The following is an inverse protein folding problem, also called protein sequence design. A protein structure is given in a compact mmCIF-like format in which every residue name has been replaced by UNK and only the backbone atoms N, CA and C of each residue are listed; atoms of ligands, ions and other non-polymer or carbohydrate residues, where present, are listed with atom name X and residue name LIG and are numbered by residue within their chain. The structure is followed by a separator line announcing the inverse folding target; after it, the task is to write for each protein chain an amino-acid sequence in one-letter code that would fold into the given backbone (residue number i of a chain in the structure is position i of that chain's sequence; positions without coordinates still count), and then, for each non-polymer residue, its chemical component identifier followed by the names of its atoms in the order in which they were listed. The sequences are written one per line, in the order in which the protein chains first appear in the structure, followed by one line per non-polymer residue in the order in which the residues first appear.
data_IF_645160735978
#
_entry.id   IF_645160735978
#
_cell.length_a   1.000
_cell.length_b   1.000
_cell.length_c   1.000
_cell.angle_alpha   90.00
_cell.angle_beta   90.00
_cell.angle_gamma   90.00
#
_symmetry.space_group_name_H-M   'P 1'
#
loop_
_entity.id
_entity.type
_entity.pdbx_description
1 polymer ?
#
# COMPACT_ATOMS: atom_id res chain seq x y z
N UNK A 1 1.23 -21.66 26.56
CA UNK A 1 0.56 -20.49 26.36
C UNK A 1 1.68 -19.26 26.46
N UNK A 2 2.75 -19.34 26.83
CA UNK A 2 3.65 -17.81 27.39
C UNK A 2 4.38 -18.16 26.02
N UNK A 3 5.16 -19.63 25.77
CA UNK A 3 5.58 -19.51 24.93
C UNK A 3 5.37 -19.18 23.03
N UNK A 4 4.15 -19.90 23.13
CA UNK A 4 3.91 -19.28 21.94
C UNK A 4 3.29 -18.03 21.75
N UNK A 5 3.24 -17.85 22.27
CA UNK A 5 2.58 -15.98 22.63
C UNK A 5 3.82 -15.67 21.94
N UNK A 6 5.26 -15.77 22.79
CA UNK A 6 6.56 -15.01 22.63
C UNK A 6 7.14 -15.52 21.13
N UNK A 7 6.86 -16.83 20.62
CA UNK A 7 7.07 -16.90 19.34
C UNK A 7 5.94 -16.20 18.36
N UNK A 8 4.76 -16.23 18.31
CA UNK A 8 4.21 -14.90 17.75
C UNK A 8 4.46 -13.65 17.50
N UNK A 9 4.82 -13.34 18.72
CA UNK A 9 5.58 -11.75 18.56
C UNK A 9 6.83 -12.39 18.20
N UNK A 10 7.76 -12.80 17.92
CA UNK A 10 8.66 -13.05 16.78
C UNK A 10 8.52 -13.40 15.60
N UNK A 11 7.73 -14.28 15.27
CA UNK A 11 6.85 -14.79 13.95
C UNK A 11 6.26 -12.87 13.11
N UNK A 12 5.78 -12.26 13.79
CA UNK A 12 5.36 -11.11 13.56
C UNK A 12 5.99 -10.02 12.87
N UNK A 13 7.45 -10.30 12.84
CA UNK A 13 8.70 -9.36 12.74
C UNK A 13 9.52 -10.11 11.73
N UNK A 14 8.80 -11.05 11.40
CA UNK A 14 9.56 -11.96 10.02
C UNK A 14 8.90 -12.01 9.12
N UNK A 15 7.25 -11.47 9.16
CA UNK A 15 6.12 -11.67 8.52
C UNK A 15 6.38 -10.61 7.56
N UNK A 16 6.69 -10.45 6.06
CA UNK A 16 6.83 -9.19 5.27
C UNK A 16 5.43 -9.28 4.87
N UNK A 17 5.52 -7.86 4.69
CA UNK A 17 4.32 -6.56 3.85
C UNK A 17 4.37 -6.42 2.59
N UNK A 18 3.57 -7.29 1.72
CA UNK A 18 3.60 -7.32 0.59
C UNK A 18 2.27 -6.80 0.10
N UNK A 19 1.99 -6.31 -0.78
CA UNK A 19 0.62 -5.70 -1.35
C UNK A 19 0.90 -5.12 -2.76
N UNK A 20 0.74 -6.40 -3.53
CA UNK A 20 1.44 -6.57 -4.60
C UNK A 20 -0.25 -6.66 -5.25
N UNK A 21 -1.07 -5.58 -5.86
CA UNK A 21 -1.98 -5.58 -6.59
C UNK A 21 -2.61 -6.24 -7.95
N UNK A 22 -1.47 -6.62 -8.52
CA UNK A 22 -1.51 -7.58 -9.05
C UNK A 22 -1.86 -9.42 -9.07
N UNK A 23 -0.90 -9.40 -8.29
CA UNK A 23 -1.81 -10.68 -7.08
C UNK A 23 -3.43 -11.04 -7.17
N UNK A 24 -4.38 -9.61 -6.56
CA UNK A 24 -5.45 -9.28 -6.49
C UNK A 24 -6.10 -9.47 -7.80
N UNK A 25 -5.68 -9.82 -9.08
CA UNK A 25 -6.58 -9.51 -10.33
C UNK A 25 -6.39 -11.00 -10.94
N UNK A 26 -7.30 -12.08 -11.79
CA UNK A 26 -7.51 -12.63 -12.07
C UNK A 26 -6.44 -13.18 -13.52
N UNK A 27 -5.16 -14.43 -12.86
CA UNK A 27 -4.35 -14.52 -13.44
C UNK A 27 -4.99 -14.70 -15.50
N UNK A 28 -6.08 -15.53 -15.70
CA UNK A 28 -6.69 -15.77 -16.57
C UNK A 28 -6.74 -14.63 -17.93
N UNK A 29 -6.79 -13.14 -17.17
CA UNK A 29 -7.23 -11.79 -17.81
C UNK A 29 -5.87 -11.48 -19.05
N UNK A 30 -6.29 -11.01 -20.11
CA UNK A 30 -5.24 -11.04 -21.03
C UNK A 30 -4.48 -9.87 -20.89
N UNK A 31 -5.02 -8.71 -19.85
CA UNK A 31 -4.65 -7.57 -19.73
C UNK A 31 -3.29 -7.86 -18.45
N UNK A 32 -3.65 -8.47 -17.79
CA UNK A 32 -3.22 -8.80 -16.17
C UNK A 32 -1.79 -9.73 -16.98
N UNK A 33 -1.83 -10.54 -17.61
CA UNK A 33 -0.75 -11.52 -18.49
C UNK A 33 0.22 -10.01 -18.84
N UNK A 34 -0.68 -9.91 -19.86
CA UNK A 34 0.29 -8.49 -20.73
C UNK A 34 1.16 -7.39 -19.95
N UNK A 35 0.36 -7.36 -18.73
CA UNK A 35 1.47 -6.04 -17.88
C UNK A 35 1.78 -6.83 -17.39
N UNK A 36 2.54 -7.91 -17.03
CA UNK A 36 3.20 -8.85 -16.18
C UNK A 36 3.98 -8.94 -17.50
N UNK A 37 4.00 -9.55 -18.60
CA UNK A 37 5.62 -9.26 -20.04
C UNK A 37 5.80 -7.73 -20.06
N UNK A 38 4.66 -6.71 -19.53
CA UNK A 38 5.66 -5.29 -19.82
C UNK A 38 6.44 -4.85 -18.99
N UNK A 39 6.30 -5.28 -17.19
CA UNK A 39 6.92 -5.31 -15.94
C UNK A 39 8.45 -6.33 -16.45
N UNK A 40 8.01 -7.33 -16.16
CA UNK A 40 9.46 -8.33 -16.65
C UNK A 40 10.31 -8.37 -18.34
N UNK A 41 10.04 -7.66 -18.99
CA UNK A 41 10.67 -7.18 -20.48
C UNK A 41 10.81 -5.75 -20.57
N UNK A 42 10.76 -4.73 -19.59
CA UNK A 42 10.48 -3.68 -19.89
C UNK A 42 10.51 -2.95 -18.54
N UNK A 43 10.85 -3.34 -17.40
CA UNK A 43 11.09 -2.75 -16.11
C UNK A 43 10.08 -1.49 -16.07
N UNK A 44 8.82 -1.62 -16.64
CA UNK A 44 7.92 -0.76 -16.33
C UNK A 44 6.85 -1.52 -15.84
N UNK A 45 5.78 -0.16 -15.30
CA UNK A 45 4.48 -1.01 -14.73
C UNK A 45 3.58 0.01 -13.84
N UNK A 46 4.67 0.84 -12.78
CA UNK A 46 3.73 1.58 -11.99
C UNK A 46 3.86 2.85 -12.36
N UNK A 47 3.59 3.81 -13.06
CA UNK A 47 3.43 4.98 -13.35
C UNK A 47 3.38 6.27 -11.81
N UNK A 48 4.03 6.82 -12.12
CA UNK A 48 3.95 8.16 -11.47
C UNK A 48 4.46 9.55 -11.79
N UNK A 49 3.92 10.25 -11.01
CA UNK A 49 4.38 11.56 -11.34
C UNK A 49 4.75 12.71 -10.52
N UNK A 50 5.54 13.74 -10.51
CA UNK A 50 6.06 14.94 -9.80
C UNK A 50 5.73 16.32 -10.79
N UNK A 51 4.85 16.67 -9.66
CA UNK A 51 4.08 17.63 -10.82
C UNK A 51 5.41 19.18 -10.28
N UNK A 52 5.71 19.73 -10.54
CA UNK A 52 7.22 20.72 -10.70
C UNK A 52 6.56 22.20 -11.01
N UNK A 53 6.40 23.17 -10.46
CA UNK A 53 5.92 24.32 -10.39
C UNK A 53 7.21 25.49 -10.58
N UNK A 54 7.52 25.59 -11.96
CA UNK A 54 8.00 26.58 -12.37
C UNK A 54 7.96 27.80 -13.38
N UNK A 55 8.00 28.97 -13.48
CA UNK A 55 7.54 29.45 -14.98
C UNK A 55 8.84 29.08 -16.00
N UNK A 56 8.12 27.96 -17.13
CA UNK A 56 9.14 27.69 -17.93
C UNK A 56 8.09 28.56 -19.47
N UNK A 57 8.25 29.59 -19.43
CA UNK A 57 7.30 30.48 -20.30
C UNK A 57 8.56 31.25 -20.91
N UNK A 58 8.31 30.88 -22.72
CA UNK A 58 9.88 31.35 -23.26
C UNK A 58 9.19 32.45 -23.95
N UNK A 59 9.87 33.32 -24.57
CA UNK A 59 9.87 35.09 -25.02
C UNK A 59 10.53 34.62 -26.86
N UNK A 60 9.72 34.81 -27.74
CA UNK A 60 9.94 34.88 -29.05
C UNK A 60 10.71 35.85 -29.85
N UNK A 61 10.91 36.97 -29.00
CA UNK A 61 11.54 37.87 -29.29
C UNK A 61 12.86 37.90 -29.12
N UNK A 62 14.04 38.08 -30.08
CA UNK A 62 15.49 37.94 -30.10
C UNK A 62 15.65 39.93 -29.47
N UNK A 63 14.86 40.69 -29.48
CA UNK A 63 14.87 42.26 -29.64
C UNK A 63 14.52 42.33 -27.92
N UNK A 64 13.82 42.01 -26.89
CA UNK A 64 13.73 41.81 -25.67
C UNK A 64 15.07 42.52 -24.58
N UNK A 65 14.46 43.43 -23.94
CA UNK A 65 15.66 43.53 -23.10
C UNK A 65 15.73 42.57 -22.22
N UNK A 66 16.69 41.93 -22.17
CA UNK A 66 17.25 40.47 -21.37
C UNK A 66 17.26 40.81 -19.47
N UNK A 67 16.59 42.17 -19.35
CA UNK A 67 16.32 41.90 -17.84
C UNK A 67 15.10 42.03 -17.41
N UNK A 68 14.03 42.00 -18.64
CA UNK A 68 12.88 41.93 -18.31
C UNK A 68 12.63 40.32 -18.43
N UNK A 69 13.19 39.64 -19.64
CA UNK A 69 12.90 38.36 -19.45
C UNK A 69 13.07 37.52 -17.98
N UNK A 70 12.50 36.65 -18.04
CA UNK A 70 12.28 35.38 -17.38
C UNK A 70 13.75 34.56 -17.52
N UNK A 71 14.41 33.42 -16.45
CA UNK A 71 15.09 32.74 -16.90
C UNK A 71 14.66 31.04 -17.33
N UNK A 72 13.95 30.71 -18.25
CA UNK A 72 13.29 29.83 -18.17
C UNK A 72 14.14 28.70 -18.50
N UNK A 73 15.49 28.66 -18.42
CA UNK A 73 16.55 28.10 -18.47
C UNK A 73 16.67 27.49 -17.67
N UNK A 74 17.16 28.44 -16.42
CA UNK A 74 17.53 28.07 -15.33
C UNK A 74 16.34 27.01 -14.21
N UNK A 75 15.17 27.36 -14.64
CA UNK A 75 14.45 26.22 -14.44
C UNK A 75 14.32 24.82 -14.86
N UNK A 76 14.30 25.13 -16.21
CA UNK A 76 14.90 23.82 -17.32
C UNK A 76 15.61 22.87 -16.32
N UNK A 77 16.89 23.66 -16.18
CA UNK A 77 17.78 23.09 -15.83
C UNK A 77 17.57 22.67 -14.45
N UNK A 78 17.04 23.23 -13.65
CA UNK A 78 16.23 22.46 -12.23
C UNK A 78 15.60 21.57 -12.33
N UNK A 79 14.87 21.46 -13.45
CA UNK A 79 14.37 20.26 -13.80
C UNK A 79 14.94 19.13 -14.32
N UNK A 80 16.02 19.42 -15.04
CA UNK A 80 16.87 18.02 -15.24
C UNK A 80 17.39 17.42 -14.68
N UNK A 81 18.16 18.75 -13.65
CA UNK A 81 18.92 17.82 -12.41
C UNK A 81 17.85 16.88 -11.49
N UNK A 82 16.74 17.44 -11.29
CA UNK A 82 16.00 16.42 -10.80
C UNK A 82 15.30 15.50 -11.10
N UNK A 83 15.21 15.63 -12.71
CA UNK A 83 15.08 14.45 -13.75
C UNK A 83 16.25 13.15 -13.68
N UNK A 84 17.46 13.69 -13.29
CA UNK A 84 18.69 13.00 -13.35
C UNK A 84 18.85 12.02 -12.27
N UNK A 85 18.70 12.90 -10.68
CA UNK A 85 18.49 12.34 -9.57
C UNK A 85 17.55 11.08 -9.59
N UNK A 86 16.36 11.65 -10.02
CA UNK A 86 15.34 10.41 -9.89
C UNK A 86 15.52 8.78 -10.95
N UNK A 87 16.68 9.35 -11.98
CA UNK A 87 17.09 7.90 -12.67
C UNK A 87 18.07 7.48 -11.65
N UNK A 88 18.81 7.68 -10.92
CA UNK A 88 20.06 7.24 -10.00
C UNK A 88 18.64 6.47 -8.92
N UNK A 89 17.84 6.27 -9.42
CA UNK A 89 17.15 5.43 -7.99
C UNK A 89 16.71 4.21 -8.84
N UNK A 90 16.96 3.05 -8.07
CA UNK A 90 17.03 1.71 -8.60
C UNK A 90 15.83 1.61 -9.24
N UNK A 91 15.79 0.68 -10.66
CA UNK A 91 15.00 0.49 -11.94
C UNK A 91 13.56 1.76 -11.79
N UNK A 92 14.12 3.15 -11.69
CA UNK A 92 13.12 3.83 -12.04
C UNK A 92 13.40 4.46 -13.16
N UNK A 93 12.51 5.07 -14.39
CA UNK A 93 12.74 5.77 -15.24
C UNK A 93 12.28 7.33 -15.56
N UNK A 94 12.80 8.22 -15.18
CA UNK A 94 12.14 9.53 -14.91
C UNK A 94 11.90 10.20 -16.86
N UNK A 95 11.36 10.85 -16.71
CA UNK A 95 10.71 11.58 -18.49
C UNK A 95 10.34 12.97 -18.08
N UNK A 96 10.69 14.19 -18.65
CA UNK A 96 10.40 15.42 -18.73
C UNK A 96 10.07 15.80 -19.72
N UNK A 97 9.83 17.33 -19.75
CA UNK A 97 10.55 18.03 -21.40
C UNK A 97 11.64 18.25 -21.61
N UNK A 98 12.38 18.12 -20.39
CA UNK A 98 13.96 18.17 -20.81
C UNK A 98 14.71 16.80 -21.41
N UNK A 99 13.91 15.87 -21.08
CA UNK A 99 14.49 14.23 -22.09
C UNK A 99 13.99 14.71 -23.80
N UNK A 100 12.91 15.89 -23.93
CA UNK A 100 12.56 15.62 -25.49
C UNK A 100 13.78 16.77 -25.82
N UNK A 101 13.43 17.64 -25.24
CA UNK A 101 14.96 18.56 -25.85
C UNK A 101 16.40 17.96 -25.71
N UNK A 102 16.80 17.02 -25.16
CA UNK A 102 17.49 15.93 -25.16
C UNK A 102 17.22 15.08 -26.57
N UNK A 103 16.44 14.57 -26.80
CA UNK A 103 15.90 13.73 -28.11
C UNK A 103 16.28 14.34 -29.17
N UNK A 104 15.82 15.41 -29.06
CA UNK A 104 15.63 16.22 -30.54
C UNK A 104 16.62 16.90 -30.96
N UNK A 105 17.15 16.87 -32.36
CA UNK A 105 18.19 17.93 -32.73
C UNK A 105 17.58 19.39 -33.21
N UNK A 106 18.06 19.73 -33.26
CA UNK A 106 18.52 21.05 -33.85
C UNK A 106 18.90 21.45 -34.83
N UNK A 107 18.34 22.09 -35.77
CA UNK A 107 18.57 22.54 -37.24
C UNK A 107 17.67 22.22 -38.83
N UNK A 108 17.72 23.63 -39.13
CA UNK A 108 16.73 23.66 -40.83
C UNK A 108 17.92 23.04 -41.39
N UNK A 109 17.63 21.57 -42.26
CA UNK A 109 18.44 21.92 -43.11
C UNK A 109 18.35 22.22 -44.49
N UNK A 110 18.83 23.91 -44.66
CA UNK A 110 18.57 24.65 -45.82
C UNK A 110 19.78 24.36 -46.60
N UNK A 111 19.54 23.21 -48.03
CA UNK A 111 20.19 22.67 -49.03
C UNK A 111 20.59 23.86 -49.90
N UNK A 112 21.38 24.19 -49.81
CA UNK A 112 22.24 25.21 -51.19
C UNK A 112 22.31 26.47 -51.18
N UNK A 113 21.90 27.10 -49.95
CA UNK A 113 22.24 28.39 -49.58
C UNK A 113 22.82 29.32 -48.15
N UNK A 114 23.96 29.41 -48.17
CA UNK A 114 25.00 30.12 -47.19
C UNK A 114 23.52 31.21 -46.34
N UNK A 115 22.47 31.13 -45.62
CA UNK A 115 21.73 32.09 -44.64
C UNK A 115 22.42 32.47 -43.55
N UNK A 116 23.38 31.63 -42.73
CA UNK A 116 24.10 32.33 -42.12
C UNK A 116 25.53 33.16 -42.32
N UNK A 117 25.62 33.07 -43.58
CA UNK A 117 26.85 33.83 -43.83
C UNK A 117 26.24 35.11 -44.38
N UNK A 118 24.70 34.85 -44.66
CA UNK A 118 23.55 36.23 -45.19
C UNK A 118 23.29 37.12 -43.94
N UNK A 119 23.05 36.44 -42.67
CA UNK A 119 22.29 36.91 -41.62
C UNK A 119 23.55 37.66 -40.85
N UNK A 120 24.91 37.33 -40.97
CA UNK A 120 26.56 37.93 -40.09
C UNK A 120 26.64 38.38 -40.70
N UNK A 121 26.07 39.03 -41.92
CA UNK A 121 26.55 39.92 -42.50
C UNK A 121 25.28 41.50 -42.29
N UNK A 122 24.27 41.07 -42.02
CA UNK A 122 23.23 41.85 -41.91
C UNK A 122 24.23 43.03 -40.81
N UNK A 123 24.08 44.80 -40.97
CA UNK A 123 24.19 45.39 -40.27
C UNK A 123 23.30 46.08 -39.17
N UNK A 124 22.94 44.87 -38.37
CA UNK A 124 22.36 45.12 -37.16
C UNK A 124 23.10 45.85 -35.72
N UNK A 125 22.35 46.22 -34.78
CA UNK A 125 23.27 47.18 -33.74
C UNK A 125 23.60 46.05 -33.11
N UNK A 126 24.81 46.08 -32.27
CA UNK A 126 25.58 45.30 -31.12
C UNK A 126 24.66 44.48 -30.56
N UNK A 127 23.77 45.09 -29.38
CA UNK A 127 22.85 44.46 -28.82
C UNK A 127 21.48 43.28 -29.10
N UNK A 128 21.51 43.82 -30.35
CA UNK A 128 20.29 43.08 -31.78
C UNK A 128 21.62 42.07 -32.40
N UNK A 129 22.62 42.26 -32.85
CA UNK A 129 23.49 41.56 -33.68
C UNK A 129 24.02 40.33 -32.85
N UNK A 130 24.14 40.18 -31.62
CA UNK A 130 25.09 39.01 -31.20
C UNK A 130 23.50 37.97 -30.58
N UNK A 131 22.55 37.67 -30.33
CA UNK A 131 21.22 37.11 -30.11
C UNK A 131 20.89 36.63 -31.36
N UNK A 132 20.61 37.27 -32.46
CA UNK A 132 20.94 36.69 -34.18
C UNK A 132 22.10 35.76 -34.49
N UNK A 133 23.33 36.03 -34.15
CA UNK A 133 24.00 35.24 -34.91
C UNK A 133 24.05 34.11 -34.06
N UNK A 134 24.09 33.68 -33.07
CA UNK A 134 24.23 33.11 -31.86
C UNK A 134 22.80 32.01 -32.36
N UNK A 135 21.65 31.90 -32.31
CA UNK A 135 20.53 31.88 -32.56
C UNK A 135 20.56 31.23 -34.69
N UNK A 136 21.44 32.10 -35.54
CA UNK A 136 21.91 31.91 -36.88
C UNK A 136 22.90 30.49 -36.69
N UNK A 137 24.09 30.68 -36.40
CA UNK A 137 24.85 29.76 -36.01
C UNK A 137 24.36 28.49 -35.60
N UNK A 138 23.44 28.25 -34.62
CA UNK A 138 22.69 26.67 -33.96
C UNK A 138 21.90 26.15 -35.19
N UNK A 139 21.44 27.20 -35.35
CA UNK A 139 19.87 26.95 -36.29
C UNK A 139 20.14 26.05 -37.68
N UNK A 140 21.34 27.18 -38.42
CA UNK A 140 21.96 26.60 -39.92
C UNK A 140 22.88 26.41 -39.76
N UNK A 141 23.82 26.40 -38.98
CA UNK A 141 25.14 25.91 -39.16
C UNK A 141 25.55 24.62 -38.67
N UNK A 142 24.75 23.46 -38.78
CA UNK A 142 24.77 22.32 -38.41
C UNK A 142 25.83 21.20 -38.85
N UNK A 143 26.72 22.05 -40.17
CA UNK A 143 28.55 21.19 -40.27
C UNK A 143 29.25 21.41 -39.31
N UNK A 144 28.73 23.01 -38.59
CA UNK A 144 30.11 23.02 -37.56
C UNK A 144 30.11 22.59 -36.24
N UNK A 145 28.44 22.33 -36.00
CA UNK A 145 28.00 22.01 -34.51
C UNK A 145 27.67 20.05 -34.60
N UNK A 146 27.49 19.36 -35.70
CA UNK A 146 26.82 18.31 -35.72
C UNK A 146 25.43 18.18 -35.61
N UNK A 147 24.97 17.21 -35.29
CA UNK A 147 23.48 16.87 -34.36
C UNK A 147 23.53 17.06 -33.27
N UNK A 148 23.11 18.51 -32.91
CA UNK A 148 22.99 18.84 -31.11
C UNK A 148 21.40 19.00 -31.05
N UNK A 149 21.15 18.50 -30.48
CA UNK A 149 19.72 18.24 -29.33
C UNK A 149 19.63 19.76 -29.34
N UNK A 150 18.51 20.21 -28.86
CA UNK A 150 18.01 21.55 -28.47
C UNK A 150 18.60 21.53 -26.80
N UNK A 151 18.80 20.56 -26.18
CA UNK A 151 19.30 20.51 -25.04
C UNK A 151 20.82 21.29 -25.18
N UNK A 152 21.31 20.73 -26.25
CA UNK A 152 22.68 21.03 -26.38
C UNK A 152 23.30 22.29 -26.99
N UNK A 153 22.00 22.51 -27.89
CA UNK A 153 22.12 23.84 -28.01
C UNK A 153 22.32 25.02 -27.30
N UNK A 154 21.01 24.99 -26.24
CA UNK A 154 20.84 25.67 -25.22
C UNK A 154 22.36 25.58 -24.50
N UNK A 155 23.01 24.24 -23.86
CA UNK A 155 23.98 24.53 -23.03
C UNK A 155 24.92 25.78 -23.57
N UNK A 156 25.16 25.54 -25.44
CA UNK A 156 26.59 25.96 -26.15
C UNK A 156 26.04 27.79 -25.70
N UNK A 157 25.16 28.03 -25.32
CA UNK A 157 24.61 30.00 -25.45
C UNK A 157 24.84 30.21 -24.09
N UNK A 158 26.30 30.69 -23.89
CA UNK A 158 26.81 31.47 -22.57
C UNK A 158 25.52 32.71 -22.14
N UNK A 159 24.61 31.95 -21.34
CA UNK A 159 24.20 33.12 -20.51
C UNK A 159 24.94 34.37 -20.26
N UNK A 160 26.17 34.71 -20.26
CA UNK A 160 26.92 35.57 -19.20
C UNK A 160 27.21 36.42 -20.66
N UNK A 161 27.14 35.93 -21.80
CA UNK A 161 28.03 36.93 -23.29
C UNK A 161 26.11 37.78 -23.30
N UNK A 162 26.54 38.51 -23.88
CA UNK A 162 25.38 39.77 -24.25
C UNK A 162 24.83 38.94 -25.39
N UNK A 163 23.37 38.69 -25.14
CA UNK A 163 22.83 38.31 -26.43
C UNK A 163 22.04 36.41 -25.88
N UNK A 164 22.92 35.89 -25.17
CA UNK A 164 22.74 34.89 -24.80
C UNK A 164 21.50 34.21 -24.06
N UNK A 165 20.53 35.22 -23.06
CA UNK A 165 19.88 35.06 -22.93
C UNK A 165 18.12 35.18 -23.68
N UNK A 166 18.56 35.71 -24.66
CA UNK A 166 17.44 36.25 -25.54
C UNK A 166 17.41 34.89 -26.87
N UNK A 167 18.82 34.86 -27.00
CA UNK A 167 18.92 33.35 -27.98
C UNK A 167 18.23 31.83 -27.05
N UNK A 168 18.32 32.16 -25.63
CA UNK A 168 18.19 30.44 -25.19
C UNK A 168 16.60 30.89 -25.03
N UNK A 169 15.99 31.88 -24.83
CA UNK A 169 14.51 32.57 -24.68
C UNK A 169 13.80 31.47 -26.19
N UNK A 170 14.41 32.27 -27.25
CA UNK A 170 13.82 32.22 -28.54
C UNK A 170 13.92 30.61 -28.99
N UNK A 171 15.37 29.97 -28.59
CA UNK A 171 15.13 28.61 -28.98
C UNK A 171 14.12 27.53 -27.95
N UNK A 172 13.88 27.50 -27.19
CA UNK A 172 13.04 27.40 -25.93
C UNK A 172 11.71 27.70 -26.69
N UNK A 173 11.69 28.59 -27.14
CA UNK A 173 10.31 29.09 -27.74
C UNK A 173 9.85 28.15 -29.22
N UNK A 174 11.09 28.09 -29.94
CA UNK A 174 10.96 27.39 -31.29
C UNK A 174 10.88 25.89 -30.96
N UNK A 175 11.59 25.62 -29.75
CA UNK A 175 11.10 24.16 -29.11
C UNK A 175 9.93 23.63 -29.04
N UNK A 176 9.55 24.71 -28.47
CA UNK A 176 7.88 24.24 -27.59
C UNK A 176 6.71 24.34 -29.02
N UNK A 177 7.32 25.20 -29.64
CA UNK A 177 6.09 25.40 -31.26
C UNK A 177 6.66 23.93 -32.29
N UNK A 178 7.73 23.35 -32.10
CA UNK A 178 8.15 22.24 -32.82
C UNK A 178 7.39 21.00 -32.14
N UNK A 179 6.73 20.51 -31.24
CA UNK A 179 6.15 19.82 -30.42
C UNK A 179 4.71 19.95 -31.18
N UNK A 180 4.15 18.88 -30.99
CA UNK A 180 2.48 18.23 -31.63
C UNK A 180 1.96 19.18 -29.51
N UNK A 181 0.72 19.63 -30.15
CA UNK A 181 -0.16 20.06 -29.47
C UNK A 181 -0.28 18.83 -28.24
N UNK A 182 -0.11 17.81 -28.47
CA UNK A 182 -1.11 16.23 -27.39
C UNK A 182 0.66 16.52 -26.56
N UNK A 183 1.39 16.77 -27.43
CA UNK A 183 2.77 16.18 -26.84
C UNK A 183 3.08 17.29 -25.46
N UNK A 184 2.90 18.28 -25.88
CA UNK A 184 3.10 19.34 -24.84
C UNK A 184 2.69 19.63 -24.07
N UNK A 185 1.16 19.30 -24.06
CA UNK A 185 0.17 19.59 -23.15
C UNK A 185 0.48 18.08 -22.28
N UNK A 186 0.99 16.98 -22.54
CA UNK A 186 1.70 15.94 -22.28
C UNK A 186 2.47 16.50 -21.01
N UNK A 187 3.39 16.97 -21.02
CA UNK A 187 4.69 17.80 -19.90
C UNK A 187 4.38 18.92 -19.38
N UNK A 188 3.88 19.95 -20.18
CA UNK A 188 3.54 20.97 -19.83
C UNK A 188 2.26 21.95 -19.48
N UNK A 189 1.95 22.72 -18.39
CA UNK A 189 0.50 23.04 -18.31
C UNK A 189 0.03 24.65 -19.61
N UNK A 190 -0.63 24.93 -19.76
CA UNK A 190 -1.26 25.54 -20.74
C UNK A 190 -0.52 26.70 -20.42
N UNK A 191 -0.31 27.35 -19.56
CA UNK A 191 -0.03 28.39 -18.71
C UNK A 191 1.60 28.78 -18.65
N UNK A 192 2.28 27.65 -19.14
CA UNK A 192 3.42 27.11 -18.68
C UNK A 192 4.57 27.48 -17.47
N UNK A 193 3.40 27.60 -15.95
CA UNK A 193 4.13 28.39 -14.73
C UNK A 193 3.90 26.45 -14.08
N UNK A 194 3.58 25.43 -14.71
CA UNK A 194 3.65 24.08 -14.60
C UNK A 194 4.35 22.74 -15.63
N UNK A 195 5.08 21.83 -14.92
CA UNK A 195 5.72 20.82 -15.93
C UNK A 195 5.22 19.44 -15.17
N UNK A 196 5.51 18.12 -15.65
CA UNK A 196 5.52 17.34 -15.03
C UNK A 196 6.76 16.49 -15.40
N UNK A 197 7.13 15.36 -14.46
CA UNK A 197 7.87 14.61 -14.44
C UNK A 197 7.36 13.26 -14.21
N UNK A 198 7.34 12.62 -15.48
CA UNK A 198 6.78 11.15 -15.26
C UNK A 198 8.00 9.98 -15.07
N UNK A 199 7.55 9.40 -13.91
CA UNK A 199 8.11 8.19 -13.50
C UNK A 199 7.48 7.31 -13.90
N UNK A 200 8.59 6.07 -14.31
CA UNK A 200 7.96 5.11 -14.41
C UNK A 200 8.81 3.76 -13.47
N UNK A 201 8.16 2.96 -12.86
CA UNK A 201 8.56 1.91 -11.65
C UNK A 201 8.50 0.54 -11.95
N UNK A 202 9.23 -0.27 -12.17
CA UNK A 202 8.46 -1.79 -12.32
C UNK A 202 7.52 -2.32 -11.55
N UNK A 203 6.81 -3.57 -10.98
CA UNK A 203 6.47 -3.74 -9.97
C UNK A 203 7.06 -4.39 -8.81
N UNK A 204 7.58 -4.03 -8.31
CA UNK A 204 8.76 -4.28 -6.72
C UNK A 204 7.77 -4.82 -5.69
N UNK A 205 8.24 -5.56 -4.70
CA UNK A 205 7.66 -5.42 -3.08
C UNK A 205 7.48 -4.26 -2.43
N UNK A 206 6.48 -4.11 -1.72
CA UNK A 206 6.50 -2.84 -1.38
C UNK A 206 7.81 -1.87 -0.43
N UNK A 207 8.61 -2.92 0.14
CA UNK A 207 9.90 -2.25 1.07
C UNK A 207 10.59 -1.65 -0.16
N UNK A 208 10.66 -2.16 -1.64
CA UNK A 208 11.38 -1.55 -2.34
C UNK A 208 10.79 -0.31 -2.54
N UNK A 209 9.61 -0.46 -3.26
CA UNK A 209 9.12 0.32 -3.78
C UNK A 209 9.08 1.70 -2.74
N UNK A 210 8.65 1.30 -1.64
CA UNK A 210 8.58 2.37 -0.28
C UNK A 210 9.63 3.47 -0.34
N UNK A 211 11.38 2.91 -0.67
CA UNK A 211 12.65 3.17 -0.16
C UNK A 211 12.52 3.81 -1.57
N UNK A 212 12.53 3.28 -2.97
CA UNK A 212 12.57 4.44 -3.76
C UNK A 212 11.60 5.71 -4.25
N UNK A 213 10.50 5.47 -3.33
CA UNK A 213 9.38 6.95 -3.53
C UNK A 213 9.79 7.59 -2.51
N UNK A 214 10.69 7.32 -0.86
CA UNK A 214 11.03 8.18 -0.07
C UNK A 214 12.53 8.80 -0.48
N UNK A 215 13.48 7.98 -1.79
CA UNK A 215 14.35 8.67 -2.48
C UNK A 215 13.82 9.61 -3.28
N UNK A 216 13.07 9.55 -4.09
CA UNK A 216 12.77 10.60 -5.15
C UNK A 216 11.73 11.56 -4.05
N UNK A 217 11.06 11.53 -3.45
CA UNK A 217 10.39 12.49 -2.31
C UNK A 217 11.55 13.37 -1.97
N UNK A 218 12.80 12.89 -1.05
CA UNK A 218 13.87 13.34 -1.14
C UNK A 218 14.20 14.06 -2.06
N UNK A 219 14.99 13.89 -2.91
CA UNK A 219 15.44 14.71 -4.25
C UNK A 219 14.36 15.69 -4.26
N UNK A 220 13.01 15.45 -4.69
CA UNK A 220 11.78 16.59 -4.78
C UNK A 220 11.86 17.15 -3.84
N UNK A 221 12.63 17.09 -2.65
CA UNK A 221 12.05 18.18 -1.47
C UNK A 221 13.73 18.94 -1.58
N UNK A 222 14.92 18.33 -2.35
CA UNK A 222 16.09 19.64 -2.30
C UNK A 222 15.85 20.58 -3.34
N UNK A 223 16.66 21.99 -3.06
CA UNK A 223 17.22 22.64 -3.96
C UNK A 223 17.42 22.38 -5.04
N UNK A 224 17.30 22.77 -5.84
CA UNK A 224 18.15 22.83 -7.37
C UNK A 224 17.89 24.04 -8.15
N UNK A 225 18.74 24.03 -9.60
CA UNK A 225 19.10 25.08 -10.37
C UNK A 225 17.70 25.91 -10.69
N UNK A 226 17.60 27.12 -10.79
CA UNK A 226 16.21 28.09 -10.52
C UNK A 226 15.55 27.99 -9.35
N UNK A 227 14.03 29.08 -10.03
CA UNK A 227 12.92 28.93 -9.11
C UNK A 227 11.74 27.98 -9.49
N UNK A 228 12.36 26.42 -8.73
CA UNK A 228 11.20 25.29 -9.16
C UNK A 228 10.88 24.56 -7.58
N UNK A 229 9.84 24.34 -7.57
CA UNK A 229 8.86 23.54 -6.50
C UNK A 229 8.38 22.32 -7.20
N UNK A 230 8.94 20.99 -6.08
CA UNK A 230 8.00 19.98 -6.95
C UNK A 230 7.71 19.30 -5.27
N UNK A 231 6.29 18.71 -6.08
CA UNK A 231 5.51 17.53 -5.19
C UNK A 231 6.08 16.45 -4.78
N UNK A 232 5.86 16.17 -3.76
CA UNK A 232 5.97 14.75 -3.82
C UNK A 232 5.82 13.80 -5.08
N UNK A 233 6.20 12.56 -5.04
CA UNK A 233 5.21 11.73 -6.23
C UNK A 233 3.89 11.13 -5.90
N UNK A 234 3.29 11.70 -6.77
CA UNK A 234 1.90 11.21 -6.86
C UNK A 234 1.70 9.82 -7.90
N UNK A 235 0.91 8.86 -7.40
CA UNK A 235 0.74 7.81 -8.29
C UNK A 235 0.45 6.61 -8.06
N UNK A 236 0.28 5.36 -8.71
CA UNK A 236 0.67 4.19 -8.27
C UNK A 236 1.14 3.74 -6.79
N UNK A 237 2.45 3.85 -6.96
CA UNK A 237 3.33 3.29 -5.90
C UNK A 237 3.14 4.63 -4.89
N UNK A 238 2.95 5.83 -4.44
CA UNK A 238 2.15 6.13 -3.51
C UNK A 238 1.04 5.71 -3.22
N UNK A 239 0.45 5.36 -3.99
CA UNK A 239 -1.15 5.17 -3.43
C UNK A 239 -1.12 3.94 -2.85
N UNK A 240 -0.48 2.56 -3.31
CA UNK A 240 -0.34 1.50 -2.43
C UNK A 240 0.98 1.45 -1.82
N UNK A 241 1.78 2.13 -1.24
CA UNK A 241 2.52 2.62 0.14
C UNK A 241 1.29 2.85 0.97
N UNK A 242 0.94 4.11 0.72
CA UNK A 242 0.03 4.90 1.60
C UNK A 242 -1.43 3.60 2.18
N UNK A 243 -2.04 3.26 0.85
CA UNK A 243 -3.06 1.89 1.58
C UNK A 243 -2.55 1.39 2.59
N UNK A 244 -1.16 0.55 1.99
CA UNK A 244 -0.73 -0.42 2.73
C UNK A 244 -0.58 -0.04 4.15
N UNK A 245 0.12 0.80 4.70
CA UNK A 245 0.16 1.63 5.85
C UNK A 245 -1.18 1.87 6.18
N UNK A 246 -2.39 2.43 6.14
CA UNK A 246 -3.74 2.21 6.70
C UNK A 246 -3.68 1.45 6.92
N UNK A 247 -4.35 0.63 6.04
CA UNK A 247 -4.57 -1.45 6.24
C UNK A 247 -3.72 -1.79 7.18
N UNK A 248 -2.74 -2.08 7.18
CA UNK A 248 -1.63 -2.89 8.40
C UNK A 248 -2.13 -1.56 9.62
N UNK A 249 -2.19 -0.56 9.87
CA UNK A 249 -2.24 0.49 11.19
C UNK A 249 -3.72 -0.03 11.57
N UNK A 250 -4.87 -0.01 10.85
CA UNK A 250 -5.97 -0.18 11.01
C UNK A 250 -6.42 -1.79 11.48
N UNK A 251 -5.34 -2.77 11.34
CA UNK A 251 -5.34 -4.00 11.69
C UNK A 251 -5.23 -4.41 13.16
N UNK A 252 -4.89 -3.48 13.95
CA UNK A 252 -4.77 -3.63 15.25
C UNK A 252 -5.75 -3.29 15.96
N UNK A 253 -6.25 -2.33 15.51
CA UNK A 253 -7.86 -1.40 15.94
C UNK A 253 -8.82 -2.47 15.63
N UNK A 254 -8.85 -2.69 14.58
CA UNK A 254 -10.05 -3.60 14.34
C UNK A 254 -10.33 -4.89 15.02
N UNK A 255 -8.87 -5.48 15.00
CA UNK A 255 -9.08 -6.86 15.67
C UNK A 255 -9.41 -6.27 17.35
N UNK A 256 -8.70 -5.04 18.15
CA UNK A 256 -9.19 -4.79 19.10
C UNK A 256 -10.55 -4.81 19.91
N UNK A 257 -11.11 -3.92 18.48
CA UNK A 257 -12.27 -3.95 18.67
C UNK A 257 -13.49 -5.34 18.55
N UNK A 258 -13.10 -6.19 17.63
CA UNK A 258 -13.57 -7.27 17.43
C UNK A 258 -13.64 -8.13 18.80
N UNK A 259 -12.37 -8.46 19.21
CA UNK A 259 -11.87 -9.13 20.64
C UNK A 259 -13.04 -8.13 21.29
N UNK A 260 -13.26 -6.67 21.74
CA UNK A 260 -13.90 -5.93 22.94
C UNK A 260 -15.34 -6.64 22.81
N UNK A 261 -16.03 -6.24 21.37
CA UNK A 261 -17.11 -6.88 21.22
C UNK A 261 -17.58 -8.00 21.69
N UNK A 262 -17.16 -8.76 21.02
CA UNK A 262 -16.91 -10.70 21.70
C UNK A 262 -17.00 -10.52 23.06
N UNK A 263 -16.24 -9.81 23.81
CA UNK A 263 -16.20 -10.00 25.12
C UNK A 263 -17.37 -9.10 26.36
N UNK A 264 -17.70 -8.15 25.42
CA UNK A 264 -19.15 -7.70 25.25
C UNK A 264 -20.19 -8.23 25.09
N UNK A 265 -20.64 -9.01 24.36
CA UNK A 265 -21.59 -9.79 23.62
C UNK A 265 -22.04 -11.06 24.46
N UNK A 266 -20.49 -11.77 24.51
CA UNK A 266 -20.58 -12.89 25.17
C UNK A 266 -20.85 -12.74 27.25
N UNK A 267 -20.49 -11.87 27.82
CA UNK A 267 -20.85 -10.62 29.17
C UNK A 267 -22.10 -11.07 28.99
N UNK A 268 -22.53 -10.27 28.12
CA UNK A 268 -24.27 -9.93 28.64
C UNK A 268 -25.26 -11.48 27.92
N UNK A 269 -24.72 -12.25 26.97
CA UNK A 269 -25.03 -13.43 26.86
C UNK A 269 -25.29 -14.38 27.82
N UNK A 270 -23.74 -14.07 28.90
CA UNK A 270 -23.50 -15.56 29.77
C UNK A 270 -23.99 -14.27 31.13
N UNK A 271 -23.99 -13.25 30.97
CA UNK A 271 -24.26 -12.32 32.27
C UNK A 271 -23.23 -13.05 33.37
N UNK A 272 -22.23 -12.25 32.98
CA UNK A 272 -20.75 -12.86 33.96
C UNK A 272 -19.18 -12.75 33.00
N UNK A 273 -18.99 -11.23 33.11
CA UNK A 273 -17.93 -10.98 32.67
C UNK A 273 -16.54 -12.07 32.99
N UNK A 274 -16.24 -12.27 34.22
CA UNK A 274 -15.42 -13.44 34.66
C UNK A 274 -15.45 -14.43 33.07
N UNK A 275 -16.80 -15.30 32.84
CA UNK A 275 -17.05 -16.66 32.28
C UNK A 275 -16.57 -16.12 30.64
N UNK A 276 -16.93 -15.21 30.37
CA UNK A 276 -16.87 -14.13 29.07
C UNK A 276 -15.52 -13.97 28.91
N UNK A 277 -14.32 -13.68 29.47
CA UNK A 277 -13.14 -13.00 29.35
C UNK A 277 -12.21 -14.81 29.57
N UNK A 278 -13.03 -15.65 30.43
CA UNK A 278 -12.34 -16.78 30.04
C UNK A 278 -12.27 -17.62 28.70
N UNK A 279 -13.94 -17.32 28.84
CA UNK A 279 -14.24 -18.02 27.44
C UNK A 279 -13.42 -17.72 25.62
N UNK A 280 -13.18 -16.55 25.94
CA UNK A 280 -12.43 -15.46 24.86
C UNK A 280 -10.89 -16.35 24.44
N UNK A 281 -10.22 -16.62 25.45
CA UNK A 281 -9.20 -16.86 25.41
C UNK A 281 -8.87 -17.85 24.13
N UNK A 282 -9.16 -18.80 23.88
CA UNK A 282 -9.12 -19.88 23.07
C UNK A 282 -8.76 -18.54 22.01
N UNK A 283 -9.78 -18.16 21.99
CA UNK A 283 -9.55 -17.10 20.48
C UNK A 283 -8.79 -16.31 20.37
N UNK A 284 -8.23 -15.53 21.64
CA UNK A 284 -6.88 -14.81 21.48
C UNK A 284 -6.25 -15.42 21.35
N UNK A 285 -5.75 -16.79 21.85
CA UNK A 285 -4.79 -17.42 21.21
C UNK A 285 -4.49 -18.08 19.77
N UNK A 286 -5.83 -18.30 19.37
CA UNK A 286 -5.70 -18.66 17.95
C UNK A 286 -5.46 -17.57 16.81
N UNK A 287 -5.83 -16.26 17.57
CA UNK A 287 -5.39 -14.73 17.14
C UNK A 287 -4.11 -14.67 16.98
N UNK A 288 -3.14 -15.13 18.09
CA UNK A 288 -1.93 -15.24 18.19
C UNK A 288 -1.31 -15.78 17.36
N UNK A 289 -1.83 -17.12 17.16
CA UNK A 289 -1.30 -18.38 16.15
C UNK A 289 -1.01 -17.80 14.68
N UNK A 290 -1.79 -16.72 13.86
CA UNK A 290 -1.93 -16.46 12.99
C UNK A 290 -0.13 -16.24 12.35
N UNK A 291 0.50 -14.84 13.58
CA UNK A 291 1.52 -14.84 13.17
C UNK A 291 2.08 -16.07 12.88
N UNK A 292 2.63 -16.80 13.36
CA UNK A 292 3.24 -18.17 13.36
C UNK A 292 2.70 -19.31 12.25
N UNK A 293 1.49 -19.17 11.87
CA UNK A 293 1.31 -20.09 10.48
C UNK A 293 1.70 -18.82 9.56
N UNK A 294 1.27 -17.59 9.36
CA UNK A 294 2.28 -17.11 7.91
C UNK A 294 3.46 -16.85 7.88
N UNK A 295 4.23 -17.17 9.33
CA UNK A 295 5.70 -16.99 9.26
C UNK A 295 6.48 -18.51 8.35
N UNK A 296 5.60 -19.39 9.13
CA UNK A 296 5.73 -20.88 8.63
C UNK A 296 5.48 -20.83 7.16
N UNK A 297 4.22 -20.69 7.04
CA UNK A 297 3.94 -20.80 5.70
C UNK A 297 4.81 -19.50 4.47
N UNK A 298 5.13 -18.91 4.72
CA UNK A 298 6.05 -17.88 4.09
C UNK A 298 5.00 -16.64 3.16
N UNK A 299 3.72 -16.85 4.21
CA UNK A 299 2.52 -15.62 3.34
C UNK A 299 2.96 -14.37 4.18
N UNK A 300 2.77 -13.60 3.30
CA UNK A 300 3.19 -12.05 3.19
C UNK A 300 1.87 -11.68 3.79
N UNK A 301 2.19 -10.15 4.63
CA UNK A 301 0.63 -9.86 4.96
C UNK A 301 0.17 -8.95 3.66
N UNK A 302 -1.04 -9.16 3.47
CA UNK A 302 -1.33 -8.54 1.97
C UNK A 302 -2.92 -7.68 2.21
N UNK A 303 -3.57 -7.16 1.67
CA UNK A 303 -4.72 -6.65 1.48
C UNK A 303 -5.73 -7.65 1.93
N UNK A 304 -5.38 -8.85 1.58
CA UNK A 304 -6.76 -10.07 1.91
C UNK A 304 -6.47 -10.68 3.01
N UNK A 305 -5.21 -11.09 3.43
CA UNK A 305 -4.50 -11.65 4.67
C UNK A 305 -4.64 -10.91 6.03
N UNK A 306 -4.94 -9.46 5.71
CA UNK A 306 -4.64 -8.60 6.81
C UNK A 306 -5.88 -8.37 7.40
N UNK A 307 -7.32 -9.39 6.75
CA UNK A 307 -9.13 -9.46 7.21
C UNK A 307 -9.03 -11.02 8.48
N UNK A 308 -7.71 -11.53 8.10
CA UNK A 308 -7.82 -13.47 8.77
C UNK A 308 -7.87 -13.16 10.05
N UNK A 309 -7.29 -12.05 11.09
CA UNK A 309 -7.41 -11.88 12.25
C UNK A 309 -9.00 -11.82 13.01
N UNK A 310 -9.83 -10.71 12.15
CA UNK A 310 -11.35 -10.24 12.12
C UNK A 310 -11.84 -11.53 12.16
N UNK A 311 -11.55 -12.01 11.17
CA UNK A 311 -12.69 -13.35 10.63
C UNK A 311 -12.81 -14.24 11.42
N UNK A 312 -11.62 -14.93 11.91
CA UNK A 312 -10.86 -15.56 12.93
C UNK A 312 -11.65 -15.47 14.23
N UNK A 313 -11.56 -14.05 14.97
CA UNK A 313 -12.44 -13.90 15.93
C UNK A 313 -13.95 -14.17 15.79
N UNK A 314 -14.66 -14.23 14.76
CA UNK A 314 -16.12 -14.37 14.36
C UNK A 314 -16.42 -15.81 14.52
N UNK A 315 -15.54 -16.37 13.65
CA UNK A 315 -15.50 -18.45 13.66
C UNK A 315 -14.94 -18.91 14.57
N UNK A 316 -13.55 -18.39 15.37
CA UNK A 316 -13.63 -19.08 16.67
C UNK A 316 -14.07 -18.80 17.69
N UNK A 317 -14.85 -17.97 18.23
CA UNK A 317 -16.05 -17.53 19.35
C UNK A 317 -17.30 -19.11 19.18
N UNK A 318 -17.78 -19.00 18.21
CA UNK A 318 -18.75 -19.95 18.00
C UNK A 318 -18.23 -21.34 18.73
N UNK A 319 -16.26 -21.71 18.31
CA UNK A 319 -16.69 -22.83 18.90
C UNK A 319 -16.32 -23.20 20.60
N UNK A 320 -16.07 -21.43 21.12
CA UNK A 320 -15.89 -21.59 22.52
C UNK A 320 -17.68 -21.02 23.23
N UNK A 321 -18.12 -21.16 22.39
CA UNK A 321 -18.96 -20.33 22.93
C UNK A 321 -20.43 -21.83 22.87
N UNK A 322 -20.52 -22.46 22.21
CA UNK A 322 -20.62 -23.58 22.53
C UNK A 322 -20.36 -25.06 23.59
N UNK A 323 -19.10 -25.16 23.94
CA UNK A 323 -18.24 -25.49 25.00
C UNK A 323 -18.74 -24.98 25.90
N UNK A 324 -18.55 -23.32 26.60
CA UNK A 324 -18.92 -22.58 27.54
C UNK A 324 -20.36 -22.59 27.92
N UNK A 325 -21.22 -22.45 27.12
CA UNK A 325 -22.59 -22.60 27.20
C UNK A 325 -23.23 -23.96 27.98
N UNK A 326 -22.16 -25.06 27.43
CA UNK A 326 -23.16 -26.40 28.26
C UNK A 326 -22.18 -26.64 29.39
N UNK A 327 -20.92 -25.99 29.55
CA UNK A 327 -20.05 -26.33 30.94
C UNK A 327 -21.24 -25.30 31.74
N UNK A 328 -21.59 -24.29 31.31
CA UNK A 328 -21.94 -23.29 32.47
C UNK A 328 -23.60 -23.80 32.82
N UNK A 329 -24.33 -24.51 31.92
CA UNK A 329 -25.84 -25.06 31.94
C UNK A 329 -25.53 -26.61 32.91
N UNK A 330 -24.62 -27.39 33.08
CA UNK A 330 -24.04 -28.49 33.88
C UNK A 330 -23.51 -28.26 35.07
N UNK A 331 -23.57 -26.69 35.54
CA UNK A 331 -23.04 -26.06 36.72
C UNK A 331 -21.42 -25.76 36.97
N UNK A 332 -20.96 -26.19 35.85
CA UNK A 332 -19.60 -25.98 36.14
C UNK A 332 -18.40 -26.46 36.60
N UNK A 333 -19.23 -27.54 37.64
CA UNK A 333 -17.72 -29.11 37.79
C UNK A 333 -16.83 -29.54 37.08
N UNK A 334 -15.98 -30.40 37.70
CA UNK A 334 -14.89 -31.13 36.62
C UNK A 334 -16.07 -32.20 35.92
N UNK A 335 -16.98 -32.92 36.33
CA UNK A 335 -17.40 -33.49 35.85
C UNK A 335 -18.41 -32.73 34.58
N UNK A 336 -19.33 -31.83 34.82
CA UNK A 336 -19.31 -30.62 33.88
C UNK A 336 -18.79 -30.91 32.43
N UNK A 337 -17.31 -30.21 32.77
CA UNK A 337 -16.29 -30.04 32.01
C UNK A 337 -15.88 -31.12 30.49
N UNK A 338 -16.01 -31.82 31.40
CA UNK A 338 -15.91 -33.46 30.91
C UNK A 338 -16.97 -33.78 30.37
N UNK A 339 -18.18 -34.26 30.50
CA UNK A 339 -19.51 -34.09 30.05
C UNK A 339 -19.41 -33.52 28.42
N UNK A 340 -18.82 -32.08 29.11
CA UNK A 340 -19.58 -31.48 27.84
C UNK A 340 -18.43 -31.49 26.66
N UNK A 341 -17.62 -31.72 26.80
CA UNK A 341 -16.23 -32.09 25.72
C UNK A 341 -16.72 -33.26 24.95
N UNK A 342 -17.24 -34.19 25.92
CA UNK A 342 -17.48 -35.75 25.50
C UNK A 342 -18.83 -35.36 24.67
N UNK A 343 -19.77 -34.79 24.88
CA UNK A 343 -20.62 -34.45 23.98
C UNK A 343 -20.38 -33.78 23.19
N UNK A 344 -19.85 -32.28 22.79
CA UNK A 344 -19.96 -31.80 22.33
C UNK A 344 -18.35 -31.71 21.25
N UNK A 345 -18.00 -31.77 21.82
CA UNK A 345 -16.75 -32.37 20.68
C UNK A 345 -16.51 -33.15 19.31
N UNK A 346 -16.88 -34.10 19.21
CA UNK A 346 -17.44 -34.75 17.98
C UNK A 346 -17.83 -34.01 17.29
N UNK A 347 -19.25 -33.00 17.48
CA UNK A 347 -20.08 -32.27 16.49
C UNK A 347 -19.25 -30.96 16.28
N UNK A 348 -18.46 -30.52 16.84
CA UNK A 348 -17.37 -29.44 16.65
C UNK A 348 -16.48 -29.66 15.86
N UNK A 349 -15.83 -31.04 15.94
CA UNK A 349 -14.87 -31.70 15.25
C UNK A 349 -15.55 -31.70 13.55
N UNK A 350 -16.91 -32.57 13.43
CA UNK A 350 -17.84 -31.94 12.27
C UNK A 350 -17.89 -30.99 11.65
N UNK A 351 -18.51 -30.23 12.31
CA UNK A 351 -18.51 -28.83 11.55
C UNK A 351 -17.14 -28.05 11.20
N UNK A 352 -16.32 -28.46 12.33
CA UNK A 352 -14.90 -27.76 11.34
C UNK A 352 -14.63 -28.61 10.46
N UNK A 353 -14.66 -29.49 9.59
CA UNK A 353 -14.36 -30.38 8.47
C UNK A 353 -15.47 -30.40 8.61
N UNK A 354 -16.49 -29.79 8.30
CA UNK A 354 -17.20 -29.07 7.01
C UNK A 354 -17.11 -27.62 6.21
N UNK A 355 -16.66 -26.45 7.21
CA UNK A 355 -16.45 -25.81 7.08
C UNK A 355 -15.26 -25.67 5.93
N UNK A 356 -14.44 -26.35 6.55
CA UNK A 356 -12.76 -26.42 6.08
C UNK A 356 -12.86 -26.93 4.80
N UNK A 357 -13.46 -28.28 4.65
CA UNK A 357 -13.94 -28.31 3.26
C UNK A 357 -14.82 -27.52 2.28
N UNK A 358 -15.86 -26.43 2.65
CA UNK A 358 -16.68 -25.66 1.79
C UNK A 358 -15.12 -24.71 1.50
N UNK A 359 -14.67 -24.64 2.35
CA UNK A 359 -13.72 -23.40 1.92
C UNK A 359 -12.38 -23.71 1.10
N UNK A 360 -12.20 -25.04 0.79
CA UNK A 360 -11.66 -25.57 -0.07
C UNK A 360 -11.82 -25.35 -1.51
N UNK A 361 -13.37 -25.14 -1.75
CA UNK A 361 -13.79 -24.73 -2.62
C UNK A 361 -13.02 -23.27 -3.71
N UNK A 362 -12.57 -22.17 -2.65
CA UNK A 362 -11.84 -21.52 -3.31
C UNK A 362 -10.92 -21.20 -3.87
N UNK A 363 -10.45 -22.35 -3.85
CA UNK A 363 -8.67 -22.92 -4.67
C UNK A 363 -9.14 -22.58 -5.77
N UNK A 364 -10.63 -22.45 -6.13
CA UNK A 364 -10.92 -22.78 -7.80
C UNK A 364 -10.86 -21.10 -8.53
N UNK A 365 -10.74 -20.14 -7.99
CA UNK A 365 -10.68 -18.79 -8.01
C UNK A 365 -9.53 -18.79 -8.37
N UNK A 366 -9.38 -18.10 -9.94
CA UNK A 366 -8.06 -18.12 -10.48
C UNK A 366 -7.24 -16.51 -9.80
N UNK A 367 -7.63 -16.42 -8.71
CA UNK A 367 -6.66 -14.99 -7.89
C UNK A 367 -5.71 -15.67 -7.27
N UNK A 368 -4.31 -15.44 -7.44
CA UNK A 368 -3.08 -15.84 -6.28
C UNK A 368 -3.53 -15.65 -5.27
N UNK A 369 -3.56 -14.24 -4.61
CA UNK A 369 -3.67 -13.71 -3.44
C UNK A 369 -4.75 -14.44 -2.58
N UNK A 370 -5.68 -15.57 -3.10
CA UNK A 370 -6.98 -16.05 -1.83
C UNK A 370 -6.43 -17.29 -1.91
N UNK A 371 -5.26 -17.84 -2.08
CA UNK A 371 -4.97 -19.59 -2.34
C UNK A 371 -4.32 -19.39 -0.88
N UNK A 372 -3.32 -18.51 -0.49
CA UNK A 372 -2.41 -18.17 0.64
C UNK A 372 -3.51 -17.96 1.81
N UNK A 373 -4.54 -16.65 1.73
CA UNK A 373 -5.27 -16.58 2.15
C UNK A 373 -6.33 -17.99 2.69
N UNK A 374 -6.94 -18.32 2.13
CA UNK A 374 -7.78 -19.72 2.24
C UNK A 374 -7.02 -20.57 3.00
N UNK A 375 -5.59 -21.53 2.47
CA UNK A 375 -4.85 -21.90 3.46
C UNK A 375 -4.39 -21.42 5.17
N UNK A 376 -4.29 -20.51 5.17
CA UNK A 376 -4.21 -19.88 6.63
C UNK A 376 -5.38 -20.32 7.16
N UNK A 377 -6.42 -19.74 6.22
CA UNK A 377 -7.56 -19.42 7.06
C UNK A 377 -7.67 -21.01 7.55
N UNK A 378 -7.75 -22.20 6.77
CA UNK A 378 -7.76 -23.77 7.05
C UNK A 378 -7.46 -23.93 8.51
N UNK A 379 -6.16 -23.48 8.12
CA UNK A 379 -4.78 -24.06 9.28
C UNK A 379 -5.67 -23.55 10.57
N UNK A 380 -5.51 -22.15 10.48
CA UNK A 380 -6.59 -21.25 11.88
C UNK A 380 -7.78 -21.52 12.64
N UNK A 381 -8.74 -22.01 11.35
CA UNK A 381 -10.15 -23.11 11.67
C UNK A 381 -9.73 -23.92 12.96
N UNK A 382 -8.85 -25.47 12.15
CA UNK A 382 -8.53 -26.22 12.99
C UNK A 382 -7.50 -26.21 13.59
N UNK A 383 -6.96 -24.80 14.41
CA UNK A 383 -6.59 -24.47 15.41
C UNK A 383 -7.55 -23.79 16.60
N UNK A 384 -8.28 -23.08 16.37
CA UNK A 384 -9.49 -22.84 17.02
C UNK A 384 -10.27 -23.72 17.22
N UNK A 385 -10.34 -24.44 16.32
CA UNK A 385 -11.37 -25.74 16.81
C UNK A 385 -10.69 -26.80 18.14
N UNK A 386 -9.11 -26.62 17.81
CA UNK A 386 -8.51 -27.36 19.05
C UNK A 386 -8.37 -26.74 20.27
N UNK A 387 -8.41 -25.20 19.95
CA UNK A 387 -7.77 -24.45 20.98
C UNK A 387 -8.95 -24.77 21.68
N UNK A 388 -10.07 -24.46 21.40
CA UNK A 388 -11.50 -24.44 22.08
C UNK A 388 -11.47 -25.81 22.83
N UNK A 389 -11.49 -26.96 22.14
CA UNK A 389 -11.49 -28.11 22.93
C UNK A 389 -10.44 -28.73 23.88
N UNK A 390 -9.37 -28.39 23.45
CA UNK A 390 -8.09 -28.41 24.86
C UNK A 390 -7.70 -27.01 25.83
N UNK A 391 -7.67 -26.37 25.20
CA UNK A 391 -7.25 -24.70 26.12
C UNK A 391 -8.36 -24.71 26.93
N UNK A 392 -9.28 -24.40 26.46
CA UNK A 392 -10.74 -23.91 27.25
C UNK A 392 -10.90 -24.60 28.43
N UNK A 393 -11.75 -26.26 28.18
CA UNK A 393 -11.11 -26.98 29.47
C UNK A 393 -10.30 -27.17 30.18
N UNK A 394 -8.98 -27.32 30.26
CA UNK A 394 -7.73 -26.98 30.65
C UNK A 394 -7.85 -25.78 31.81
N UNK A 395 -8.16 -24.21 31.23
CA UNK A 395 -8.46 -23.14 31.68
C UNK A 395 -9.45 -23.56 32.89
N UNK A 396 -10.46 -23.76 32.39
CA UNK A 396 -11.84 -24.36 33.58
C UNK A 396 -11.23 -25.09 34.67
N UNK A 397 -10.97 -26.36 34.30
CA UNK A 397 -10.55 -27.24 35.31
C UNK A 397 -9.66 -26.95 36.53
N UNK A 398 -8.17 -25.61 35.85
CA UNK A 398 -7.07 -25.74 36.28
C UNK A 398 -8.43 -24.29 37.33
N UNK A 399 -8.96 -23.89 37.05
CA UNK A 399 -9.31 -22.65 38.05
C UNK A 399 -10.78 -23.23 38.86
N UNK A 400 -11.29 -24.24 38.54
CA UNK A 400 -11.91 -25.12 40.04
C UNK A 400 -11.45 -26.20 40.29
N UNK A 401 -10.42 -26.80 40.33
CA UNK A 401 -9.11 -27.50 41.25
C UNK A 401 -8.46 -26.16 41.97
N UNK A 402 -8.23 -24.74 41.58
CA UNK A 402 -7.87 -23.70 42.14
C UNK A 402 -8.82 -23.42 43.13
N UNK A 403 -10.19 -23.83 43.52
CA UNK A 403 -10.88 -23.33 44.35
C UNK A 403 -12.27 -21.83 43.66
N UNK A 404 -11.38 -21.58 42.50
CA UNK A 404 -11.99 -20.34 41.91
C UNK A 404 -13.63 -21.28 41.30
N UNK A 405 -14.36 -20.76 41.30
CA UNK A 405 -16.16 -20.56 40.81
C UNK A 405 -15.65 -20.18 39.42
N UNK A 406 -16.03 -20.89 38.23
CA UNK A 406 -16.40 -20.72 37.19
C UNK A 406 -17.57 -19.54 37.21
N UNK A 407 -18.64 -19.16 37.45
CA UNK A 407 -19.43 -18.87 37.50
C UNK A 407 -19.89 -18.29 38.81
N UNK A 408 -19.83 -17.12 38.79
CA UNK A 408 -19.85 -15.94 40.07
C UNK A 408 -21.36 -16.24 40.61
N UNK A 409 -21.72 -17.05 42.22
CA UNK A 409 -22.91 -17.13 42.76
C UNK A 409 -24.09 -15.90 42.53
N UNK A 410 -25.02 -16.03 42.32
CA UNK A 410 -26.30 -15.56 42.28
C UNK A 410 -26.08 -13.70 42.65
N UNK A 411 -24.59 -13.37 43.02
CA UNK A 411 -24.59 -11.59 43.35
C UNK A 411 -23.48 -11.14 41.70
N UNK A 412 -24.25 -11.46 40.43
CA UNK A 412 -23.48 -10.16 39.98
C UNK A 412 -23.68 -9.04 39.85
N UNK A 413 -22.10 -8.29 39.60
CA UNK A 413 -22.18 -6.94 40.00
C UNK A 413 -22.82 -5.76 38.78
N UNK A 414 -24.10 -6.51 37.86
CA UNK A 414 -25.12 -5.98 37.09
C UNK A 414 -26.20 -5.51 37.82
N UNK A 415 -26.47 -6.71 39.27
CA UNK A 415 -27.58 -6.14 39.87
C UNK A 415 -27.31 -5.62 41.05
N UNK A 416 -26.33 -4.90 41.63
CA UNK A 416 -26.04 -4.07 42.38
C UNK A 416 -26.42 -2.23 41.80
N UNK A 417 -26.70 -1.99 39.97
CA UNK A 417 -27.10 -0.91 39.77
C UNK A 417 -28.39 -0.77 39.92
N UNK A 418 -29.29 -1.79 40.46
CA UNK A 418 -30.83 -2.30 40.32
C UNK A 418 -30.94 -2.27 41.54
N UNK A 419 -31.26 -1.26 42.45
CA UNK A 419 -31.97 -1.57 44.29
C UNK A 419 -33.81 -2.49 44.01
N UNK A 420 -33.39 -3.63 44.30
CA UNK A 420 -34.47 -4.15 44.22
C UNK A 420 -35.06 -5.39 45.12
N UNK A 421 -35.17 -4.99 46.45
CA UNK A 421 -35.70 -6.60 47.28
C UNK A 421 -36.82 -7.62 46.79
N UNK A 422 -35.94 -9.06 46.96
CA UNK A 422 -36.84 -9.79 46.27
C UNK A 422 -36.60 -10.77 47.51
N UNK A 423 -37.50 -11.45 48.31
CA UNK A 423 -37.62 -12.02 49.59
C UNK A 423 -37.70 -13.60 49.26
N UNK A 424 -37.14 -14.37 49.65
CA UNK A 424 -36.72 -15.57 49.31
C UNK A 424 -37.73 -16.83 49.79
N UNK A 425 -37.93 -17.14 48.57
CA UNK A 425 -39.16 -18.40 48.45
C UNK A 425 -38.19 -19.93 48.26
N UNK A 426 -38.14 -20.88 49.67
CA UNK A 426 -37.40 -22.08 49.33
C UNK A 426 -38.67 -22.46 48.71
N UNK A 427 -38.52 -23.25 47.21
CA UNK A 427 -38.85 -24.58 46.96
C UNK A 427 -38.09 -25.05 45.40
N UNK A 428 -37.43 -25.87 45.77
CA UNK A 428 -36.91 -26.46 44.61
C UNK A 428 -37.45 -27.75 44.10
N UNK A 429 -37.86 -27.63 43.12
CA UNK A 429 -38.43 -28.66 42.00
C UNK A 429 -37.07 -30.33 41.75
N UNK A 430 -37.30 -31.26 42.14
CA UNK A 430 -36.91 -32.29 41.90
C UNK A 430 -36.71 -32.57 40.48
N UNK A 431 -35.02 -32.69 39.84
CA UNK A 431 -35.55 -32.96 38.55
C UNK A 431 -35.59 -34.35 38.15
N UNK A 432 -36.33 -35.29 37.43
CA UNK A 432 -36.46 -36.87 37.15
C UNK A 432 -35.27 -37.43 36.78
N UNK A 433 -34.61 -38.10 36.76
CA UNK A 433 -33.39 -39.21 35.93
C UNK A 433 -33.91 -39.86 35.30
N UNK A 434 -33.85 -39.56 33.99
CA UNK A 434 -33.99 -40.03 32.93
C UNK A 434 -32.80 -40.99 32.61
N UNK A 435 -33.09 -42.29 33.12
CA UNK A 435 -32.37 -43.59 32.32
C UNK A 435 -32.26 -43.93 30.51
N UNK A 436 -31.18 -44.05 30.46
CA UNK A 436 -30.59 -43.99 28.93
C UNK A 436 -31.71 -45.23 28.70
N UNK A 437 -32.33 -45.22 28.11
CA UNK A 437 -32.39 -46.68 26.98
C UNK A 437 -31.55 -46.80 25.61
N UNK A 438 -30.59 -47.90 25.75
CA UNK A 438 -30.31 -48.07 24.61
C UNK A 438 -31.21 -47.88 23.48
N UNK A 439 -30.92 -47.80 22.01
CA UNK A 439 -31.64 -48.02 20.93
C UNK A 439 -30.81 -47.54 19.75
N UNK A 440 -29.90 -47.97 19.28
CA UNK A 440 -29.50 -47.81 17.68
C UNK A 440 -28.68 -46.10 17.37
#
# INVERSE_FOLDING_TARGET
LVFVLISAGYSRTNVEENIDLLEMAPETVAAVEKLGTYSDEFDGGQPGFLLVEADISANPSLFSDPVLLGDPYANLEGMEELESKCNLVESTTALSVVFLMKAIAVGINVSGTPIDDTIDDLPLPDPINEPVEQVSDILFNNSRNGNVSFWGALDLLDAQEAGGVQAQNFLIYVFYNSLSLEMREFFIAPDFQSSLIYIDMPFMDVQRTKSATEQIDLYASQDTSGALTSTPLVGVASITIEVNELIVGSQWSSLGFALLFTVITLGLVFRDLRFALLTTVPVGFTVGMQWLVMDSGDVSLSLVTVMIGSILVGVGVDFSIHIANRVKKLGGSIEAIEASCASTGLSLFEATIVTAAGMTCAYLIPIPAIKPFITVIIILLVVAALSALLLLPAIYSFLVKSGIPLTGGSNSMILKISGGRSKSNDNEPQIPVYEAKEAW
#
